data_IF_682935304153
#
_entry.id   IF_682935304153
#
_cell.length_a   1.000
_cell.length_b   1.000
_cell.length_c   1.000
_cell.angle_alpha   90.00
_cell.angle_beta   90.00
_cell.angle_gamma   90.00
#
_symmetry.space_group_name_H-M   'P 1'
#
loop_
_entity.id
_entity.type
_entity.pdbx_description
1 polymer ?
#
# COMPACT_ATOMS: atom_id res chain seq x y z
N UNK A 1 -12.46 -22.22 8.56
CA UNK A 1 -11.94 -21.08 9.00
C UNK A 1 -12.13 -20.41 7.80
N UNK A 2 -12.28 -19.20 7.48
CA UNK A 2 -12.15 -18.15 6.04
C UNK A 2 -10.99 -17.99 5.52
N UNK A 3 -10.58 -18.59 4.56
CA UNK A 3 -9.00 -19.12 3.76
C UNK A 3 -8.07 -17.39 4.07
N UNK A 4 -7.24 -17.50 4.33
CA UNK A 4 -5.97 -16.31 4.85
C UNK A 4 -6.15 -15.44 3.31
N UNK A 5 -6.51 -13.95 3.21
CA UNK A 5 -6.09 -13.11 2.03
C UNK A 5 -4.19 -13.71 1.40
N UNK A 6 -4.52 -13.80 0.30
CA UNK A 6 -3.27 -13.82 -0.61
C UNK A 6 -2.64 -12.64 -1.08
N UNK A 7 -1.82 -12.33 -0.94
CA UNK A 7 -1.51 -10.62 -1.47
C UNK A 7 0.13 -11.01 -2.26
N UNK A 8 -0.37 -10.86 -4.07
CA UNK A 8 0.37 -10.72 -5.04
C UNK A 8 0.89 -9.44 -5.40
N UNK A 9 2.69 -9.37 -5.04
CA UNK A 9 2.98 -8.02 -5.10
C UNK A 9 4.59 -8.75 -5.20
N UNK A 10 5.40 -7.49 -5.48
CA UNK A 10 6.94 -7.69 -5.08
C UNK A 10 7.44 -7.67 -3.69
N UNK A 11 8.58 -8.30 -3.19
CA UNK A 11 8.58 -7.78 -1.93
C UNK A 11 9.55 -7.11 -1.85
N UNK A 12 8.34 -5.75 -1.44
CA UNK A 12 9.07 -4.39 -0.88
C UNK A 12 7.58 -3.78 -0.87
N UNK A 13 7.31 -2.08 -0.48
CA UNK A 13 6.73 -1.63 0.27
C UNK A 13 5.23 -1.49 -1.12
N UNK A 14 6.06 -0.64 -1.93
CA UNK A 14 5.46 0.14 -3.01
C UNK A 14 3.31 0.07 -2.89
N UNK A 15 3.18 -0.23 -3.93
CA UNK A 15 1.64 -0.01 -3.86
C UNK A 15 0.46 -1.33 -2.61
N UNK A 16 1.54 -2.24 -2.41
CA UNK A 16 0.52 -3.00 -1.94
C UNK A 16 0.94 -2.91 0.19
N UNK A 17 2.12 -1.58 0.39
CA UNK A 17 2.22 -1.80 1.54
C UNK A 17 0.91 -1.27 2.47
N UNK A 18 -0.10 -0.52 2.13
CA UNK A 18 -1.42 0.56 2.83
C UNK A 18 -1.98 -0.71 2.86
N UNK A 19 -2.35 -1.85 1.67
CA UNK A 19 -2.76 -3.44 1.82
C UNK A 19 -2.57 -3.79 3.08
N UNK A 20 -1.35 -4.28 3.07
CA UNK A 20 -0.38 -4.98 4.72
C UNK A 20 -1.22 -4.01 6.33
N UNK A 21 -1.19 -2.77 5.93
CA UNK A 21 -0.88 -1.97 6.77
C UNK A 21 -2.33 -2.49 7.45
N UNK A 22 -3.72 -1.82 6.42
CA UNK A 22 -4.71 -1.91 7.20
C UNK A 22 -5.04 -3.87 7.39
N UNK A 23 -4.59 -4.67 6.62
CA UNK A 23 -5.18 -6.39 7.29
C UNK A 23 -4.33 -6.18 8.89
N UNK A 24 -3.40 -5.85 9.11
CA UNK A 24 -2.53 -6.10 10.29
C UNK A 24 -3.44 -4.78 11.58
N UNK A 25 -3.59 -3.77 10.91
CA UNK A 25 -4.50 -2.97 11.91
C UNK A 25 -5.98 -3.76 12.66
N UNK A 26 -6.46 -4.48 11.12
CA UNK A 26 -7.75 -5.28 11.65
C UNK A 26 -7.22 -6.76 12.42
N UNK A 27 -5.89 -7.24 12.84
CA UNK A 27 -6.01 -8.33 13.11
C UNK A 27 -5.43 -9.22 12.51
N UNK A 28 -5.68 -9.53 10.74
CA UNK A 28 -6.30 -10.48 9.93
C UNK A 28 -4.58 -10.81 9.41
N UNK A 29 -4.43 -11.87 9.61
CA UNK A 29 -3.13 -12.63 8.97
C UNK A 29 -3.55 -12.84 7.28
N UNK A 30 -2.39 -12.98 6.57
CA UNK A 30 -2.43 -12.78 5.69
C UNK A 30 -1.36 -13.39 4.92
N UNK A 31 -1.32 -14.27 3.57
CA UNK A 31 -0.37 -14.45 3.33
C UNK A 31 0.35 -13.79 1.61
N UNK A 32 1.71 -13.72 1.46
CA UNK A 32 1.95 -13.55 0.58
C UNK A 32 3.00 -14.27 -0.74
N UNK A 33 2.64 -13.47 -1.94
CA UNK A 33 3.48 -14.32 -2.69
C UNK A 33 4.05 -13.44 -3.79
N UNK A 34 5.39 -13.33 -3.59
CA UNK A 34 6.08 -13.05 -4.20
C UNK A 34 6.58 -13.08 -6.08
N UNK A 35 6.63 -11.21 -6.41
CA UNK A 35 6.94 -11.50 -7.44
C UNK A 35 8.63 -11.25 -7.89
N UNK A 36 9.63 -12.21 -8.04
CA UNK A 36 10.71 -12.50 -8.29
C UNK A 36 11.39 -12.17 -9.77
N UNK A 37 10.11 -12.62 -11.12
CA UNK A 37 11.01 -13.14 -11.84
C UNK A 37 9.65 -12.45 -12.63
N UNK A 38 10.37 -11.76 -14.57
CA UNK A 38 9.23 -11.84 -15.26
C UNK A 38 8.49 -12.55 -15.58
N UNK A 39 8.56 -14.23 -15.41
CA UNK A 39 7.87 -15.18 -16.36
C UNK A 39 6.57 -14.93 -14.91
N UNK A 40 6.92 -15.47 -13.33
CA UNK A 40 5.49 -15.23 -12.63
C UNK A 40 4.71 -14.46 -13.19
N UNK A 41 5.30 -13.02 -13.54
CA UNK A 41 4.26 -11.75 -13.69
C UNK A 41 3.56 -11.92 -15.10
N UNK A 42 4.31 -11.94 -15.98
CA UNK A 42 3.41 -12.95 -17.13
C UNK A 42 2.28 -13.97 -17.20
N UNK A 43 2.47 -14.98 -15.93
CA UNK A 43 1.69 -15.86 -15.54
C UNK A 43 0.69 -15.00 -14.86
N UNK A 44 0.58 -14.49 -14.27
CA UNK A 44 -0.43 -14.07 -13.85
C UNK A 44 -1.39 -13.50 -15.10
N UNK A 45 -0.65 -12.92 -15.67
CA UNK A 45 -1.61 -11.86 -16.75
C UNK A 45 -2.13 -13.08 -17.78
N UNK A 46 -1.34 -14.19 -18.08
CA UNK A 46 -1.41 -15.33 -18.55
C UNK A 46 -2.58 -16.06 -18.27
N UNK A 47 -2.69 -16.26 -17.22
CA UNK A 47 -3.99 -16.19 -16.27
C UNK A 47 -5.23 -15.93 -16.26
N UNK A 48 -5.15 -15.22 -16.68
CA UNK A 48 -6.93 -13.78 -16.68
C UNK A 48 -6.58 -13.35 -15.06
N UNK A 49 -5.48 -13.57 -14.52
CA UNK A 49 -6.10 -12.59 -13.02
C UNK A 49 -5.64 -11.24 -12.59
N UNK A 50 -5.42 -10.85 -13.58
CA UNK A 50 -4.90 -9.44 -13.58
C UNK A 50 -6.14 -8.42 -14.54
N UNK A 51 -6.91 -8.06 -14.29
CA UNK A 51 -8.21 -7.49 -14.84
C UNK A 51 -7.72 -6.57 -15.46
N UNK A 52 -6.61 -5.85 -15.23
CA UNK A 52 -5.60 -4.63 -15.87
C UNK A 52 -4.34 -4.80 -16.40
N UNK A 53 -4.09 -6.03 -16.53
CA UNK A 53 -2.55 -6.99 -16.40
C UNK A 53 -1.79 -5.97 -15.56
N UNK A 54 -2.21 -5.61 -14.20
CA UNK A 54 -1.46 -4.74 -12.85
C UNK A 54 -1.55 -5.48 -11.96
N UNK A 55 -0.75 -5.29 -10.95
CA UNK A 55 -0.45 -5.63 -9.81
C UNK A 55 -0.40 -4.29 -8.71
N UNK A 56 -0.99 -3.61 -7.75
CA UNK A 56 -1.57 -5.23 -6.86
C UNK A 56 -2.66 -6.07 -7.20
N UNK A 57 -2.50 -7.66 -6.89
CA UNK A 57 -3.55 -8.22 -7.13
C UNK A 57 -3.78 -8.98 -5.23
N UNK A 58 -5.09 -9.39 -4.84
CA UNK A 58 -5.25 -9.72 -3.47
C UNK A 58 -6.30 -10.70 -3.66
N UNK A 59 -5.98 -12.29 -3.38
CA UNK A 59 -7.29 -13.09 -3.44
C UNK A 59 -7.88 -13.21 -2.08
N UNK A 60 -9.11 -12.43 -2.09
CA UNK A 60 -9.84 -12.81 -0.53
C UNK A 60 -11.43 -13.05 -1.23
N UNK A 61 -12.18 -14.02 -0.41
CA UNK A 61 -13.66 -14.53 0.05
C UNK A 61 -13.69 -14.97 -1.67
N UNK A 62 -13.27 -15.70 -2.37
CA UNK A 62 -13.75 -16.25 -3.57
C UNK A 62 -13.04 -14.87 -4.63
N UNK A 63 -12.78 -13.36 -4.57
CA UNK A 63 -12.52 -13.24 -5.60
C UNK A 63 -10.71 -12.85 -6.09
N UNK A 64 -10.85 -12.67 -6.79
CA UNK A 64 -9.21 -11.57 -7.68
C UNK A 64 -9.31 -10.37 -7.58
N UNK A 65 -9.02 -9.39 -6.55
CA UNK A 65 -9.24 -8.11 -6.53
C UNK A 65 -8.28 -7.60 -6.74
N UNK A 66 -8.16 -6.60 -7.58
CA UNK A 66 -6.95 -5.80 -8.18
C UNK A 66 -7.42 -4.24 -8.39
N UNK A 67 -6.58 -3.35 -8.43
CA UNK A 67 -6.69 -1.74 -7.90
C UNK A 67 -6.31 -1.65 -6.83
N UNK A 68 -5.98 -0.58 -6.08
CA UNK A 68 -5.49 0.08 -4.99
C UNK A 68 -6.42 0.14 -3.96
N UNK A 69 -7.24 1.28 -4.40
CA UNK A 69 -8.44 1.87 -3.79
C UNK A 69 -9.28 0.60 -3.65
N UNK A 70 -9.90 -0.10 -4.85
CA UNK A 70 -10.85 -1.07 -4.56
C UNK A 70 -10.65 -1.77 -3.50
N UNK A 71 -9.18 -2.53 -3.58
CA UNK A 71 -8.72 -3.55 -2.42
C UNK A 71 -9.25 -2.67 -0.99
N UNK A 72 -8.32 -1.87 -1.19
CA UNK A 72 -8.73 -0.90 0.27
C UNK A 72 -9.80 -1.42 0.76
N UNK A 73 -10.51 -0.41 0.01
CA UNK A 73 -12.21 -0.09 -0.23
C UNK A 73 -13.02 -1.29 0.43
N UNK A 74 -12.98 -2.49 0.05
CA UNK A 74 -13.12 -3.55 0.50
C UNK A 74 -12.67 -4.13 1.83
N UNK A 75 -11.73 -4.09 1.57
CA UNK A 75 -11.31 -4.67 3.65
C UNK A 75 -11.57 -3.72 4.37
N UNK A 76 -11.66 -2.27 4.31
CA UNK A 76 -12.18 -0.92 5.53
C UNK A 76 -13.30 -1.65 5.42
N UNK A 77 -14.51 -1.88 4.73
CA UNK A 77 -16.01 -2.19 4.99
C UNK A 77 -15.96 -3.75 5.74
N UNK A 78 -15.30 -4.28 4.90
CA UNK A 78 -15.11 -5.68 5.61
C UNK A 78 -14.78 -6.03 7.11
N UNK A 79 -13.89 -5.00 7.41
CA UNK A 79 -13.35 -4.96 8.98
C UNK A 79 -14.10 -3.48 9.80
N UNK A 80 -15.19 -3.19 9.43
CA UNK A 80 -15.67 -1.70 10.18
C UNK A 80 -14.61 -0.64 10.33
N UNK A 81 -13.70 -0.40 9.25
CA UNK A 81 -12.72 0.29 9.59
C UNK A 81 -13.30 1.96 8.43
N UNK A 82 -14.66 1.75 7.77
CA UNK A 82 -15.02 2.70 6.31
C UNK A 82 -16.02 3.82 6.91
N UNK A 83 -16.32 3.79 8.35
CA UNK A 83 -17.46 4.58 8.88
C UNK A 83 -18.34 3.98 8.97
N UNK A 84 -19.25 5.11 9.84
CA UNK A 84 -21.14 3.86 9.75
C UNK A 84 -21.96 4.29 8.82
N UNK A 85 -21.79 5.51 8.16
CA UNK A 85 -22.67 6.67 6.99
C UNK A 85 -21.70 6.82 6.17
N UNK A 86 -22.49 7.35 4.84
CA UNK A 86 -21.87 8.20 4.04
C UNK A 86 -21.44 9.51 4.45
N UNK A 87 -21.72 10.13 5.48
CA UNK A 87 -21.27 11.52 5.80
C UNK A 87 -19.45 10.78 6.18
N UNK A 88 -19.35 9.89 7.49
CA UNK A 88 -18.18 9.70 7.72
C UNK A 88 -17.04 8.92 6.42
N UNK A 89 -17.97 8.21 5.87
CA UNK A 89 -17.54 7.48 4.55
C UNK A 89 -16.35 8.53 3.89
N UNK A 90 -17.28 9.35 3.36
CA UNK A 90 -16.70 10.24 2.26
C UNK A 90 -15.85 11.33 3.14
N UNK A 91 -16.05 11.76 4.54
CA UNK A 91 -14.59 11.81 5.16
C UNK A 91 -13.45 11.36 5.25
N UNK A 92 -13.51 10.05 5.31
CA UNK A 92 -12.74 8.96 5.30
C UNK A 92 -12.16 8.64 3.90
N UNK A 93 -12.64 9.19 3.32
CA UNK A 93 -11.80 9.24 1.36
C UNK A 93 -11.72 10.42 1.43
N UNK A 94 -11.56 11.40 1.42
CA UNK A 94 -11.19 12.87 1.41
C UNK A 94 -9.84 12.49 2.37
N UNK A 95 -9.62 11.86 3.09
CA UNK A 95 -8.21 11.68 3.98
C UNK A 95 -7.08 10.88 3.54
N UNK A 96 -7.78 9.51 3.26
CA UNK A 96 -7.08 8.53 2.24
C UNK A 96 -6.63 9.33 0.90
N UNK A 97 -7.43 10.03 0.52
CA UNK A 97 -7.09 9.98 -1.31
C UNK A 97 -5.89 11.66 -0.78
N UNK A 98 -6.50 12.29 0.25
CA UNK A 98 -4.98 12.87 0.00
C UNK A 98 -3.61 12.65 0.47
N UNK A 99 -3.71 11.39 1.55
CA UNK A 99 -2.65 10.47 1.73
C UNK A 99 -1.95 9.64 0.91
N UNK A 100 -2.83 9.31 -0.59
CA UNK A 100 -2.23 8.79 -1.67
C UNK A 100 -1.87 9.45 -2.37
N UNK A 101 -2.19 10.59 -2.58
CA UNK A 101 -1.29 11.70 -3.24
C UNK A 101 0.00 12.00 -2.42
N UNK A 102 0.14 12.07 -1.30
CA UNK A 102 1.74 12.07 -0.91
C UNK A 102 2.61 11.29 -1.05
N UNK A 103 2.34 10.16 -1.24
CA UNK A 103 2.03 8.57 -0.65
C UNK A 103 2.87 8.14 -2.43
N UNK A 104 1.86 8.79 -2.91
CA UNK A 104 2.48 7.95 -4.67
C UNK A 104 3.38 9.14 -5.12
N UNK A 105 3.78 10.40 -4.69
CA UNK A 105 5.00 11.13 -4.78
C UNK A 105 6.26 10.62 -4.10
N UNK A 106 6.10 10.04 -2.69
CA UNK A 106 7.44 9.23 -2.11
C UNK A 106 7.71 7.84 -2.82
N UNK A 107 6.86 7.04 -3.13
CA UNK A 107 6.92 5.61 -3.89
C UNK A 107 7.37 5.93 -5.03
N UNK A 108 7.66 6.79 -5.90
CA UNK A 108 8.30 7.27 -7.39
C UNK A 108 9.64 7.55 -6.81
N UNK A 109 9.97 8.59 -5.95
CA UNK A 109 11.05 8.76 -5.47
C UNK A 109 12.29 8.01 -5.99
N UNK A 110 12.40 6.33 -5.71
CA UNK A 110 13.24 5.65 -5.70
C UNK A 110 13.68 5.33 -7.29
N UNK A 111 12.71 5.52 -8.09
CA UNK A 111 13.06 5.61 -9.74
C UNK A 111 13.50 6.34 -10.44
N UNK A 112 13.59 7.76 -9.31
CA UNK A 112 13.78 9.24 -10.36
C UNK A 112 15.82 9.21 -10.57
N UNK A 113 15.92 9.81 -11.44
CA UNK A 113 17.16 9.78 -12.09
C UNK A 113 17.94 10.77 -10.84
N UNK A 114 19.41 10.23 -10.62
CA UNK A 114 19.90 10.76 -9.45
C UNK A 114 20.40 12.38 -9.41
N UNK A 115 20.39 12.95 -10.52
CA UNK A 115 20.21 14.34 -10.78
C UNK A 115 19.25 14.97 -10.18
N UNK A 116 18.50 14.40 -10.15
CA UNK A 116 16.79 14.85 -10.00
C UNK A 116 16.11 14.82 -8.46
N UNK A 117 16.67 13.55 -8.24
CA UNK A 117 16.42 13.36 -6.47
C UNK A 117 16.48 13.74 -5.75
N UNK A 118 17.40 14.93 -5.45
CA UNK A 118 17.68 15.83 -4.44
C UNK A 118 16.58 16.59 -4.16
N UNK A 119 16.08 17.03 -5.44
CA UNK A 119 15.03 18.21 -5.84
C UNK A 119 13.66 17.89 -5.31
N UNK A 120 13.69 16.77 -5.87
CA UNK A 120 12.26 16.07 -5.95
C UNK A 120 12.53 15.52 -4.70
N UNK A 121 13.25 15.29 -3.76
CA UNK A 121 12.14 14.72 -2.50
C UNK A 121 12.33 16.04 -1.08
N UNK A 122 12.90 17.10 -1.91
CA UNK A 122 13.11 18.63 -1.32
C UNK A 122 11.85 18.87 -1.21
N UNK A 123 11.02 18.85 -2.40
CA UNK A 123 9.68 19.19 -3.10
C UNK A 123 8.46 18.77 -2.35
N UNK A 124 9.14 16.89 -2.14
CA UNK A 124 7.85 16.32 -1.20
C UNK A 124 8.14 16.14 0.34
N UNK A 125 9.15 16.90 0.61
CA UNK A 125 9.30 17.16 1.92
C UNK A 125 8.52 18.44 2.18
N UNK A 126 8.53 19.88 1.53
CA UNK A 126 8.01 20.68 1.39
C UNK A 126 6.56 20.94 1.29
N UNK A 127 5.96 19.85 0.38
CA UNK A 127 4.51 19.53 0.26
C UNK A 127 4.07 18.86 1.23
N UNK A 128 4.78 18.21 1.88
CA UNK A 128 4.25 17.29 3.21
C UNK A 128 4.08 17.96 4.18
N UNK A 129 5.45 19.12 4.83
CA UNK A 129 4.79 19.93 5.84
C UNK A 129 4.31 21.07 5.42
N UNK A 130 3.75 21.62 4.41
CA UNK A 130 2.92 22.99 3.79
C UNK A 130 1.70 22.48 3.87
N UNK A 131 0.96 21.23 2.63
CA UNK A 131 -0.63 20.96 2.74
C UNK A 131 -0.99 19.64 3.47
N UNK A 132 -0.25 18.36 3.65
CA UNK A 132 -0.52 17.74 4.18
C UNK A 132 -0.82 17.57 5.63
N UNK A 133 0.63 17.49 6.30
CA UNK A 133 0.66 17.21 7.93
C UNK A 133 0.13 18.10 8.81
N UNK A 134 -0.19 19.70 8.19
CA UNK A 134 -1.30 20.58 9.05
C UNK A 134 -2.45 19.97 9.28
N UNK A 135 -3.30 19.11 7.79
CA UNK A 135 -4.78 18.67 8.27
C UNK A 135 -4.51 17.46 8.71
N UNK A 136 -3.62 16.53 8.85
CA UNK A 136 -3.36 15.45 9.88
C UNK A 136 -3.55 15.80 11.53
N UNK A 137 -2.14 16.26 11.42
CA UNK A 137 -1.86 17.11 12.97
C UNK A 137 -3.34 17.69 13.65
N UNK A 138 -3.73 18.44 12.53
CA UNK A 138 -5.53 19.45 13.43
C UNK A 138 -6.53 18.16 13.61
N UNK A 139 -6.37 16.85 12.49
CA UNK A 139 -7.27 15.86 12.88
C UNK A 139 -7.05 14.81 13.50
N UNK A 140 -5.19 14.27 14.36
CA UNK A 140 -5.06 13.33 14.68
C UNK A 140 -4.45 13.85 15.80
N UNK A 141 -4.60 14.38 17.38
CA UNK A 141 -3.51 14.16 18.07
C UNK A 141 -3.20 13.03 18.61
N UNK A 142 -2.32 12.55 17.98
CA UNK A 142 -1.70 11.42 18.69
C UNK A 142 -2.62 10.06 19.64
N UNK A 143 -2.59 8.75 19.01
CA UNK A 143 -2.71 7.64 19.63
C UNK A 143 -2.51 6.16 18.63
N UNK A 144 -2.45 6.28 17.50
CA UNK A 144 -2.77 5.36 16.78
C UNK A 144 -1.24 3.99 16.98
N UNK A 145 -0.57 4.61 17.07
CA UNK A 145 0.68 3.45 17.29
C UNK A 145 0.88 2.96 18.45
N UNK A 146 0.09 3.01 19.60
CA UNK A 146 -0.58 1.83 20.73
C UNK A 146 -1.12 1.49 20.21
N UNK A 147 -2.46 1.35 19.26
CA UNK A 147 -3.46 0.07 18.93
C UNK A 147 -2.61 -1.30 18.92
N UNK A 148 -2.99 -2.35 20.16
CA UNK A 148 -2.34 -3.61 19.81
C UNK A 148 -1.46 -4.42 18.86
N UNK A 149 -2.35 -3.96 17.47
CA UNK A 149 -2.67 -4.87 16.49
C UNK A 149 -0.96 -4.22 15.41
N UNK A 150 -1.19 -2.49 15.70
CA UNK A 150 -0.43 -1.68 14.66
C UNK A 150 1.09 -1.69 15.86
N UNK A 151 0.59 -2.22 17.05
CA UNK A 151 2.10 -2.36 17.75
C UNK A 151 2.80 -3.34 17.19
N UNK A 152 2.49 -4.41 17.17
CA UNK A 152 2.41 -5.51 16.85
C UNK A 152 3.50 -5.62 15.11
N UNK A 153 2.60 -5.39 14.73
CA UNK A 153 3.09 -4.89 12.89
C UNK A 153 4.42 -4.00 13.17
N UNK A 154 4.45 -3.26 13.91
CA UNK A 154 5.58 -2.15 13.91
C UNK A 154 6.74 -2.55 14.33
N UNK A 155 7.04 -4.13 15.14
CA UNK A 155 7.79 -4.66 15.73
C UNK A 155 8.48 -5.41 14.69
N UNK A 156 9.82 -5.72 15.12
CA UNK A 156 10.88 -6.63 14.17
C UNK A 156 10.11 -8.03 13.58
N UNK A 157 10.65 -8.31 12.64
CA UNK A 157 10.07 -9.97 12.86
C UNK A 157 8.28 -9.71 11.52
N UNK A 158 8.01 -8.45 11.91
CA UNK A 158 6.80 -8.22 11.07
C UNK A 158 6.63 -8.39 9.15
N UNK A 159 5.25 -8.54 8.62
CA UNK A 159 5.51 -8.28 7.46
C UNK A 159 5.75 -6.90 6.95
N UNK A 160 5.78 -5.86 7.62
CA UNK A 160 6.00 -4.88 7.35
C UNK A 160 7.52 -4.55 6.64
N UNK A 161 7.09 -3.58 5.32
CA UNK A 161 8.64 -3.79 4.32
C UNK A 161 9.73 -2.75 4.60
N UNK A 162 10.84 -2.90 4.40
CA UNK A 162 11.90 -1.48 4.76
C UNK A 162 11.60 -0.65 3.61
N UNK A 163 12.00 0.29 4.07
CA UNK A 163 12.14 1.29 2.71
C UNK A 163 12.60 0.69 1.38
N UNK A 164 12.67 1.08 -0.17
CA UNK A 164 12.94 0.38 -1.24
C UNK A 164 14.44 0.94 -1.26
N UNK A 165 14.92 0.23 -1.62
CA UNK A 165 16.21 0.16 -1.88
C UNK A 165 16.65 0.02 -3.67
N UNK A 166 18.11 -0.18 -3.75
CA UNK A 166 18.34 -0.12 -5.23
C UNK A 166 18.05 -1.42 -6.13
N UNK A 167 18.12 -2.22 -5.34
CA UNK A 167 17.85 -3.57 -5.49
C UNK A 167 16.13 -4.20 -6.16
N UNK A 168 15.88 -3.80 -5.05
CA UNK A 168 14.28 -3.06 -5.16
C UNK A 168 13.71 -2.54 -6.39
N UNK A 169 14.03 -1.24 -6.40
CA UNK A 169 13.95 -0.68 -7.78
C UNK A 169 14.09 -1.38 -9.49
N UNK A 170 15.88 -2.08 -8.96
CA UNK A 170 15.99 -2.89 -10.06
C UNK A 170 15.30 -3.75 -10.73
N UNK A 171 14.94 -4.65 -9.41
CA UNK A 171 13.52 -5.59 -10.15
C UNK A 171 12.39 -5.47 -10.12
N UNK A 172 11.82 -4.59 -9.87
CA UNK A 172 10.71 -3.76 -10.38
C UNK A 172 10.69 -3.33 -11.56
N UNK A 173 11.86 -2.51 -12.27
CA UNK A 173 11.62 -1.66 -13.30
C UNK A 173 12.26 -2.78 -14.75
N UNK A 174 12.83 -4.54 -14.15
CA UNK A 174 13.31 -5.34 -14.84
C UNK A 174 11.83 -6.43 -15.51
N UNK A 175 10.55 -6.79 -14.22
CA UNK A 175 9.93 -7.41 -13.95
C UNK A 175 8.88 -6.51 -14.51
N UNK A 176 8.61 -5.49 -14.41
CA UNK A 176 7.51 -4.64 -15.30
C UNK A 176 8.15 -3.58 -16.47
N UNK A 177 9.23 -3.85 -17.16
CA UNK A 177 9.93 -3.42 -18.01
C UNK A 177 9.67 -1.96 -18.71
N UNK A 178 10.27 -0.64 -17.43
CA UNK A 178 10.37 0.10 -17.51
C UNK A 178 11.79 1.28 -17.30
#
# INVERSE_FOLDING_TARGET
MAAKPKLYYFHGRGRMESIRWLLAAAGVEFEEEFLETREQYEKLQKDGRLLFGQVPLVEVDGMMLTQTRAILSYLAAKFNFYGKDLKERVRIDMYVDGTLDLMAMIMLAPFQRPEEKQETLASIVQKAKTRYFPVFEKAFKTRISNIPTIKKFLQPGSQRKPPPDTHYANLVSHILQF
#
